data_IF_415482041488
#
_entry.id   IF_415482041488
#
_cell.length_a   1.000
_cell.length_b   1.000
_cell.length_c   1.000
_cell.angle_alpha   90.00
_cell.angle_beta   90.00
_cell.angle_gamma   90.00
#
_symmetry.space_group_name_H-M   'P 1'
#
loop_
_entity.id
_entity.type
_entity.pdbx_description
1 polymer ?
#
# COMPACT_ATOMS: atom_id res chain seq x y z
N UNK A 1 -4.08 28.47 4.80
CA UNK A 1 -3.96 26.57 4.18
C UNK A 1 -5.28 26.10 3.76
N UNK A 2 -4.96 25.28 2.83
CA UNK A 2 -6.15 24.57 2.27
C UNK A 2 -6.19 23.43 3.58
N UNK A 3 -7.83 23.17 4.27
CA UNK A 3 -7.70 22.02 5.18
C UNK A 3 -7.67 20.52 4.45
N UNK A 4 -6.70 20.18 5.08
CA UNK A 4 -6.05 18.89 4.87
C UNK A 4 -7.69 18.10 5.12
N UNK A 5 -8.19 17.33 4.34
CA UNK A 5 -9.31 16.71 3.75
C UNK A 5 -9.25 15.18 3.37
N UNK A 6 -7.91 14.34 3.65
CA UNK A 6 -7.68 13.39 3.17
C UNK A 6 -7.16 12.09 3.76
N UNK A 7 -7.79 11.09 3.89
CA UNK A 7 -7.15 9.55 4.38
C UNK A 7 -6.05 9.04 3.31
N UNK A 8 -5.28 8.52 3.60
CA UNK A 8 -4.33 7.63 2.87
C UNK A 8 -4.22 6.31 3.89
N UNK A 9 -4.53 5.21 2.94
CA UNK A 9 -4.41 3.73 3.08
C UNK A 9 -2.66 3.74 2.88
N UNK A 10 -2.37 3.42 4.06
CA UNK A 10 -0.31 3.56 4.18
C UNK A 10 -0.26 2.23 4.62
N UNK A 11 0.36 1.37 3.98
CA UNK A 11 0.93 -0.36 4.15
C UNK A 11 2.49 -0.07 4.45
N UNK A 12 3.18 0.75 4.86
CA UNK A 12 4.68 1.51 4.85
C UNK A 12 6.16 0.69 3.77
N UNK A 13 5.25 0.51 2.71
CA UNK A 13 5.73 0.12 1.54
C UNK A 13 6.02 1.51 0.60
N UNK A 14 6.61 1.03 -0.45
CA UNK A 14 7.33 2.14 -0.87
C UNK A 14 6.36 2.80 -1.82
N UNK A 15 5.12 2.46 -1.99
CA UNK A 15 4.55 2.76 -2.66
C UNK A 15 3.41 4.43 -2.00
N UNK A 16 3.18 3.27 -1.18
CA UNK A 16 2.61 4.45 -0.25
C UNK A 16 2.72 5.43 0.83
N UNK A 17 4.16 4.80 0.77
CA UNK A 17 5.20 6.16 1.50
C UNK A 17 5.08 7.34 1.12
N UNK A 18 5.73 7.07 -0.82
CA UNK A 18 5.68 7.77 -1.84
C UNK A 18 4.39 8.66 -1.69
N UNK A 19 3.16 8.11 -1.96
CA UNK A 19 1.96 9.13 -1.81
C UNK A 19 1.84 9.92 -0.97
N UNK A 20 2.19 9.34 0.39
CA UNK A 20 2.26 10.20 1.43
C UNK A 20 2.97 11.77 1.44
N UNK A 21 3.75 11.47 1.18
CA UNK A 21 5.22 12.28 1.22
C UNK A 21 4.38 13.60 -0.09
N UNK A 22 4.16 12.77 -1.37
CA UNK A 22 3.44 13.55 -2.11
C UNK A 22 2.03 14.33 -2.19
N UNK A 23 1.60 13.75 -1.31
CA UNK A 23 0.11 14.16 -0.86
C UNK A 23 0.11 15.03 0.54
N UNK A 24 1.04 14.95 1.22
CA UNK A 24 1.23 14.98 2.63
C UNK A 24 0.47 16.85 3.19
N UNK A 25 0.47 17.82 2.45
CA UNK A 25 -0.71 19.00 3.02
C UNK A 25 -1.87 18.60 2.50
N UNK A 26 -2.43 17.19 2.12
CA UNK A 26 -3.99 17.22 2.09
C UNK A 26 -4.22 16.18 2.95
N UNK A 27 -3.35 15.21 3.43
CA UNK A 27 -3.49 14.27 4.09
C UNK A 27 -3.62 14.60 5.72
N UNK A 28 -5.01 14.08 6.37
CA UNK A 28 -5.18 14.70 7.43
C UNK A 28 -4.97 13.16 8.77
N UNK A 29 -4.79 12.28 7.91
CA UNK A 29 -5.40 10.99 8.39
C UNK A 29 -4.64 9.88 7.58
N UNK A 30 -3.69 8.93 8.04
CA UNK A 30 -2.85 7.64 7.58
C UNK A 30 -3.80 6.51 8.34
N UNK A 31 -3.83 5.39 7.80
CA UNK A 31 -4.24 4.08 8.33
C UNK A 31 -3.88 3.23 7.45
N UNK A 32 -3.14 2.20 8.50
CA UNK A 32 -2.80 1.20 8.33
C UNK A 32 -3.72 -0.10 8.79
N UNK A 33 -3.91 -1.16 7.56
CA UNK A 33 -4.88 -2.24 7.85
C UNK A 33 -3.99 -3.49 8.29
N UNK A 34 -3.92 -3.96 9.55
CA UNK A 34 -3.26 -5.16 10.13
C UNK A 34 -4.14 -6.57 9.69
N UNK A 35 -4.06 -7.09 9.15
CA UNK A 35 -5.03 -8.02 8.40
C UNK A 35 -4.22 -9.87 8.60
N UNK A 36 -3.39 -9.88 9.74
CA UNK A 36 -2.51 -11.14 10.04
C UNK A 36 -1.53 -11.67 9.07
N UNK A 37 -0.95 -10.57 7.74
CA UNK A 37 0.12 -11.09 6.92
C UNK A 37 1.32 -11.62 7.81
N UNK A 38 2.11 -12.08 7.19
CA UNK A 38 3.56 -12.55 7.49
C UNK A 38 4.26 -11.31 7.62
N UNK A 39 4.58 -9.91 6.92
CA UNK A 39 5.00 -8.75 6.72
C UNK A 39 4.33 -7.74 7.33
N UNK A 40 3.37 -7.55 8.37
CA UNK A 40 2.10 -6.11 8.89
C UNK A 40 2.64 -5.76 9.87
N UNK A 41 3.55 -6.37 11.02
CA UNK A 41 4.41 -5.90 12.04
C UNK A 41 5.22 -4.99 11.57
N UNK A 42 6.06 -5.32 10.10
CA UNK A 42 7.17 -4.63 9.39
C UNK A 42 6.96 -3.66 9.10
N UNK A 43 5.79 -3.36 7.72
CA UNK A 43 4.91 -2.68 7.29
C UNK A 43 4.30 -1.11 8.47
N UNK A 44 3.80 -1.69 9.40
CA UNK A 44 3.07 -0.96 10.22
C UNK A 44 4.79 -0.20 11.21
N UNK A 45 5.53 -0.49 11.22
CA UNK A 45 6.96 -0.23 11.88
C UNK A 45 6.99 1.46 10.83
N UNK A 46 7.15 0.71 9.51
CA UNK A 46 7.41 2.02 8.51
C UNK A 46 6.53 2.94 8.37
N UNK A 47 4.89 2.46 8.12
CA UNK A 47 4.15 3.31 8.05
C UNK A 47 4.18 4.36 9.33
N UNK A 48 4.46 3.99 10.74
CA UNK A 48 4.31 4.76 11.86
C UNK A 48 5.04 5.50 12.00
N UNK A 49 6.80 5.06 11.58
CA UNK A 49 8.02 5.75 11.42
C UNK A 49 7.50 7.12 10.30
N UNK A 50 7.29 6.71 9.21
CA UNK A 50 7.30 8.25 8.25
C UNK A 50 5.73 8.97 9.32
N UNK A 51 5.02 8.64 9.87
CA UNK A 51 3.62 9.80 10.03
C UNK A 51 4.25 10.41 10.79
N UNK A 52 5.36 9.64 11.88
CA UNK A 52 5.70 10.46 12.97
C UNK A 52 6.20 11.49 12.65
N UNK A 53 7.35 11.05 11.30
CA UNK A 53 8.41 12.30 10.71
C UNK A 53 7.49 13.61 10.34
N UNK A 54 6.36 13.30 9.83
CA UNK A 54 5.57 14.49 9.15
C UNK A 54 4.49 14.56 9.71
N UNK A 55 4.18 14.37 11.20
CA UNK A 55 3.85 14.99 11.93
C UNK A 55 1.50 14.58 11.87
N UNK A 56 1.60 13.51 10.96
CA UNK A 56 0.42 12.96 10.50
C UNK A 56 -0.43 11.91 11.36
N UNK A 57 -1.79 12.27 11.48
CA UNK A 57 -2.13 10.81 12.79
C UNK A 57 -1.90 9.75 11.89
N UNK A 58 -1.50 8.76 12.85
CA UNK A 58 -1.42 7.43 12.14
C UNK A 58 -2.34 6.46 13.05
N UNK A 59 -3.07 5.50 12.36
CA UNK A 59 -4.20 4.76 13.22
C UNK A 59 -3.66 3.09 12.72
N UNK A 60 -3.74 2.21 13.31
CA UNK A 60 -3.96 0.82 12.62
C UNK A 60 -5.01 0.36 12.97
N UNK A 61 -5.53 -0.53 11.86
CA UNK A 61 -7.03 -1.16 12.13
C UNK A 61 -6.76 -2.52 12.20
N UNK A 62 -7.27 -3.55 13.07
CA UNK A 62 -6.96 -4.89 12.85
C UNK A 62 -8.27 -5.42 12.25
N UNK A 63 -7.97 -6.57 11.14
CA UNK A 63 -8.71 -7.00 10.08
C UNK A 63 -9.08 -8.44 10.65
N UNK A 64 -8.73 -8.89 11.61
CA UNK A 64 -8.57 -10.29 12.29
C UNK A 64 -9.62 -11.47 11.37
N UNK A 65 -10.80 -11.03 10.90
CA UNK A 65 -11.43 -11.73 10.32
C UNK A 65 -10.93 -12.70 8.77
N UNK A 66 -9.76 -11.66 8.61
CA UNK A 66 -8.89 -11.89 7.37
C UNK A 66 -8.34 -13.22 7.20
N UNK A 67 -7.50 -13.08 8.15
CA UNK A 67 -6.52 -14.35 8.72
C UNK A 67 -7.40 -15.54 9.08
N UNK A 68 -8.66 -15.20 9.71
CA UNK A 68 -9.36 -16.18 10.04
C UNK A 68 -9.92 -17.04 9.34
N UNK A 69 -10.43 -16.20 8.36
CA UNK A 69 -11.32 -17.29 6.95
C UNK A 69 -10.85 -16.92 5.68
N UNK A 70 -9.58 -16.21 5.60
CA UNK A 70 -9.57 -15.88 4.17
C UNK A 70 -8.35 -17.00 3.94
N UNK A 71 -8.13 -17.22 2.57
CA UNK A 71 -7.01 -18.33 1.76
C UNK A 71 -5.77 -17.28 1.32
N UNK A 72 -4.30 -17.24 1.32
CA UNK A 72 -4.04 -16.68 0.76
C UNK A 72 -2.04 -16.84 1.14
N UNK A 73 -1.09 -17.21 0.70
CA UNK A 73 0.26 -17.15 0.76
C UNK A 73 0.15 -16.11 2.20
N UNK A 74 0.29 -15.32 1.80
CA UNK A 74 0.55 -13.59 2.36
C UNK A 74 0.08 -13.84 3.67
N UNK A 75 -0.63 -14.47 4.38
CA UNK A 75 -1.30 -14.56 5.81
C UNK A 75 -0.77 -15.76 6.70
N UNK A 76 -0.05 -15.20 7.84
CA UNK A 76 0.41 -16.16 8.91
C UNK A 76 -0.03 -17.15 9.00
N UNK A 77 0.74 -17.83 9.20
CA UNK A 77 0.63 -19.79 8.78
C UNK A 77 0.30 -20.59 7.76
N UNK A 78 0.19 -19.54 6.47
CA UNK A 78 -0.28 -20.00 5.48
C UNK A 78 0.95 -20.95 4.62
N UNK A 79 0.97 -21.22 3.28
CA UNK A 79 1.75 -21.87 2.52
C UNK A 79 2.77 -20.56 2.43
N UNK A 80 4.39 -21.60 1.56
CA UNK A 80 5.58 -20.58 1.65
C UNK A 80 4.66 -19.37 0.65
N UNK A 81 6.16 -18.58 0.62
CA UNK A 81 5.99 -17.23 -0.35
C UNK A 81 6.12 -17.67 -1.35
N UNK A 82 5.26 -17.38 -2.56
CA UNK A 82 6.38 -17.76 -4.16
C UNK A 82 8.09 -16.94 -4.47
N UNK A 83 8.61 -17.63 -4.81
CA UNK A 83 9.70 -16.99 -5.43
C UNK A 83 9.70 -16.99 -6.70
N UNK A 84 10.54 -15.54 -7.53
CA UNK A 84 10.17 -15.57 -9.09
C UNK A 84 9.30 -14.14 -9.24
N UNK A 85 8.99 -14.05 -10.69
CA UNK A 85 9.00 -12.46 -11.13
C UNK A 85 7.11 -11.88 -10.68
N UNK A 86 7.33 -10.66 -10.50
CA UNK A 86 6.05 -10.63 -9.88
C UNK A 86 4.71 -10.53 -10.78
N UNK A 87 4.96 -10.73 -11.76
CA UNK A 87 4.21 -11.25 -13.15
C UNK A 87 3.09 -12.74 -13.13
N UNK A 88 4.50 -13.51 -12.14
CA UNK A 88 4.56 -14.42 -13.21
C UNK A 88 2.59 -15.69 -12.27
N UNK A 89 2.59 -16.62 -12.64
CA UNK A 89 1.01 -16.75 -12.55
C UNK A 89 1.15 -17.67 -10.67
N UNK A 90 2.12 -18.30 -10.78
CA UNK A 90 2.43 -18.54 -8.75
C UNK A 90 2.10 -17.28 -8.18
N UNK A 91 2.13 -16.27 -8.35
CA UNK A 91 2.23 -14.57 -7.66
C UNK A 91 -0.13 -14.77 -7.06
N UNK A 92 0.03 -15.54 -7.99
CA UNK A 92 -2.27 -15.65 -7.64
C UNK A 92 -2.22 -15.87 -6.17
N UNK A 93 -1.51 -17.29 -6.09
CA UNK A 93 -1.45 -17.38 -4.57
C UNK A 93 -1.14 -16.22 -3.12
N UNK A 94 -0.38 -15.19 -3.51
CA UNK A 94 -0.51 -14.16 -3.03
C UNK A 94 -1.44 -13.26 -2.52
N UNK A 95 -2.91 -13.23 -3.23
CA UNK A 95 -4.10 -12.66 -3.24
C UNK A 95 -4.47 -12.95 -2.22
N UNK A 96 -4.96 -11.68 -1.81
CA UNK A 96 -5.76 -11.80 -0.65
C UNK A 96 -7.07 -11.40 -0.98
N UNK A 97 -8.29 -12.68 -1.38
CA UNK A 97 -9.19 -11.98 -1.72
C UNK A 97 -9.79 -10.48 -1.55
N UNK A 98 -9.90 -9.78 -2.49
CA UNK A 98 -10.89 -8.33 -2.10
C UNK A 98 -10.45 -7.73 -1.74
N UNK A 99 -9.03 -7.02 -0.98
CA UNK A 99 -8.42 -6.63 0.00
C UNK A 99 -8.55 -5.46 -0.20
N UNK A 100 -8.37 -4.76 -1.09
CA UNK A 100 -8.36 -3.43 -1.45
C UNK A 100 -9.99 -2.55 -1.07
N UNK A 101 -10.80 -3.89 -2.08
CA UNK A 101 -11.93 -3.60 -1.93
C UNK A 101 -12.52 -2.99 -0.48
N UNK A 102 -12.24 -4.14 0.61
CA UNK A 102 -12.49 -4.14 1.84
C UNK A 102 -11.55 -2.92 2.78
N UNK A 103 -10.62 -2.56 2.56
CA UNK A 103 -9.79 -1.63 2.86
C UNK A 103 -10.47 -0.42 2.84
N UNK A 104 -10.64 -0.17 1.09
CA UNK A 104 -11.71 1.07 0.68
C UNK A 104 -12.64 1.40 1.56
N UNK A 105 -13.85 -0.17 1.45
CA UNK A 105 -15.00 0.85 2.37
C UNK A 105 -14.86 0.98 3.62
N UNK A 106 -14.24 0.30 4.22
CA UNK A 106 -13.82 0.76 5.81
C UNK A 106 -12.90 1.87 5.81
N UNK A 107 -12.08 2.49 4.65
CA UNK A 107 -11.42 4.06 4.63
C UNK A 107 -12.47 4.86 4.45
N UNK A 108 -13.25 4.58 3.24
CA UNK A 108 -14.54 5.68 3.15
C UNK A 108 -15.32 5.90 4.59
N UNK A 109 -15.72 4.64 5.13
CA UNK A 109 -17.03 5.20 6.32
C UNK A 109 -15.97 5.76 7.35
N UNK A 110 -14.76 5.82 7.68
CA UNK A 110 -13.81 6.55 8.69
C UNK A 110 -13.59 7.51 8.19
N UNK A 111 -13.15 8.23 6.70
CA UNK A 111 -13.13 9.09 6.46
C UNK A 111 -14.46 9.97 6.54
N UNK A 112 -15.53 9.62 6.52
CA UNK A 112 -16.81 10.19 6.66
C UNK A 112 -17.13 10.60 7.63
N UNK A 113 -16.65 9.98 8.93
CA UNK A 113 -16.98 9.89 10.22
C UNK A 113 -15.77 10.88 11.14
N UNK A 114 -14.94 11.03 10.24
CA UNK A 114 -13.79 12.15 10.71
C UNK A 114 -14.30 13.27 10.09
N UNK A 115 -15.00 13.62 8.98
CA UNK A 115 -15.37 15.01 8.39
C UNK A 115 -14.23 14.95 7.28
N UNK A 116 -13.90 13.84 6.35
CA UNK A 116 -13.05 14.24 5.18
C UNK A 116 -13.98 13.37 4.10
N UNK A 117 -13.82 13.58 3.08
CA UNK A 117 -14.18 13.82 1.63
C UNK A 117 -13.44 12.85 0.69
N UNK A 118 -12.26 12.29 0.58
CA UNK A 118 -11.22 11.78 0.51
C UNK A 118 -10.57 10.75 0.69
N UNK A 119 -10.41 9.57 -0.17
CA UNK A 119 -9.29 7.78 0.30
C UNK A 119 -8.44 8.08 -0.73
N UNK A 120 -7.48 8.13 -0.10
CA UNK A 120 -5.96 8.31 -1.02
C UNK A 120 -5.54 6.42 -1.07
N UNK A 121 -5.38 5.74 -2.45
CA UNK A 121 -4.46 4.34 -2.22
C UNK A 121 -3.32 4.77 -3.58
N UNK A 122 -2.75 3.76 -3.10
CA UNK A 122 -1.19 3.96 -4.37
C UNK A 122 -1.08 2.70 -4.87
N UNK A 123 -2.17 2.27 -5.38
CA UNK A 123 -1.80 1.10 -6.08
C UNK A 123 -1.08 1.38 -7.46
N UNK A 124 -0.48 0.55 -8.30
CA UNK A 124 0.65 1.25 -9.70
C UNK A 124 -0.28 0.31 -10.81
N UNK A 125 0.86 0.39 -12.09
CA UNK A 125 0.10 0.15 -13.42
C UNK A 125 0.78 -1.58 -13.12
N UNK A 126 1.77 -1.97 -12.75
CA UNK A 126 1.86 -3.11 -11.85
C UNK A 126 1.76 -4.24 -11.24
N UNK A 127 0.53 -3.65 -10.38
CA UNK A 127 -0.39 -4.62 -9.82
C UNK A 127 -1.62 -5.03 -10.59
N UNK A 128 -1.73 -4.37 -11.64
CA UNK A 128 -2.69 -5.07 -12.52
C UNK A 128 -2.94 -6.13 -13.09
N UNK A 129 -1.71 -6.77 -13.39
CA UNK A 129 -1.92 -8.33 -13.70
C UNK A 129 -1.79 -9.20 -12.45
N UNK A 130 -2.02 -8.92 -11.52
CA UNK A 130 -2.10 -9.54 -10.48
C UNK A 130 -2.98 -9.78 -9.86
N UNK A 131 -3.43 -8.17 -9.22
CA UNK A 131 -4.74 -8.10 -8.64
C UNK A 131 -5.53 -7.18 -8.95
N UNK A 132 -6.90 -8.11 -9.47
CA UNK A 132 -7.84 -7.59 -9.82
C UNK A 132 -8.28 -6.09 -9.20
N UNK A 133 -8.54 -5.92 -7.51
CA UNK A 133 -9.06 -4.74 -6.49
C UNK A 133 -7.92 -3.68 -6.98
N UNK A 134 -6.88 -3.44 -7.80
CA UNK A 134 -5.72 -2.67 -8.17
C UNK A 134 -6.17 -2.11 -9.66
N UNK A 135 -6.95 -2.15 -10.31
CA UNK A 135 -6.82 -1.72 -11.41
C UNK A 135 -7.94 -0.89 -11.89
N UNK A 136 -7.72 0.03 -12.51
CA UNK A 136 -8.94 1.39 -12.73
C UNK A 136 -10.41 0.92 -12.94
N UNK A 137 -10.53 -0.06 -14.01
CA UNK A 137 -11.81 -0.37 -13.90
C UNK A 137 -13.02 -0.99 -12.64
N UNK A 138 -11.96 -1.03 -11.74
CA UNK A 138 -12.39 -1.59 -9.79
C UNK A 138 -12.82 -0.24 -9.84
N UNK A 139 -11.54 0.35 -9.54
CA UNK A 139 -11.43 1.58 -8.80
C UNK A 139 -12.56 2.63 -9.33
N UNK A 140 -12.53 3.07 -10.18
CA UNK A 140 -13.62 4.30 -10.51
C UNK A 140 -14.83 3.88 -10.11
N UNK A 141 -15.46 2.31 -10.41
CA UNK A 141 -16.64 2.06 -9.81
C UNK A 141 -16.71 2.07 -8.30
N UNK A 142 -15.68 1.73 -7.97
CA UNK A 142 -15.91 1.55 -6.55
C UNK A 142 -16.09 3.04 -5.79
N UNK A 143 -15.11 4.00 -6.23
CA UNK A 143 -15.33 5.67 -5.75
C UNK A 143 -16.59 5.71 -6.40
N UNK A 144 -16.91 5.88 -7.41
CA UNK A 144 -18.41 6.27 -7.30
C UNK A 144 -19.47 5.81 -6.55
N UNK A 145 -19.68 4.16 -6.26
CA UNK A 145 -20.58 3.73 -5.32
C UNK A 145 -19.86 4.10 -3.70
N UNK A 146 -19.20 4.65 -3.32
CA UNK A 146 -18.69 5.15 -2.41
C UNK A 146 -19.21 6.75 -2.24
N UNK A 147 -18.79 7.73 -2.89
CA UNK A 147 -19.76 8.94 -3.33
C UNK A 147 -20.84 8.92 -3.06
N UNK A 148 -21.97 7.90 -3.45
CA UNK A 148 -23.22 7.63 -3.14
C UNK A 148 -23.92 6.90 -1.73
N UNK A 149 -22.75 6.65 -1.30
CA UNK A 149 -22.98 5.65 -0.47
C UNK A 149 -22.79 6.33 1.09
N UNK A 150 -21.77 7.48 0.62
CA UNK A 150 -21.91 8.16 1.91
C UNK A 150 -22.09 9.76 1.93
N UNK A 151 -22.87 10.28 3.03
CA UNK A 151 -23.57 11.64 3.09
C UNK A 151 -22.42 12.70 2.75
N UNK A 152 -21.37 12.36 2.80
CA UNK A 152 -20.27 13.44 3.01
C UNK A 152 -19.49 13.34 1.30
N UNK A 153 -20.18 12.41 0.50
CA UNK A 153 -19.56 12.28 -0.83
C UNK A 153 -18.52 12.09 -1.09
N UNK A 154 -18.06 10.56 0.02
CA UNK A 154 -16.37 10.35 -0.17
C UNK A 154 -15.90 9.56 -1.61
N UNK A 155 -14.81 10.26 -1.88
CA UNK A 155 -13.96 10.17 -2.91
C UNK A 155 -12.87 9.12 -2.91
N UNK A 156 -12.94 8.10 -3.54
CA UNK A 156 -11.67 7.29 -3.84
C UNK A 156 -10.32 8.19 -4.58
N UNK A 157 -8.91 8.31 -4.67
CA UNK A 157 -8.40 8.53 -5.68
C UNK A 157 -6.89 7.96 -5.52
N UNK A 158 -6.80 7.38 -6.44
CA UNK A 158 -5.62 5.97 -7.00
C UNK A 158 -4.35 6.74 -8.19
N UNK A 159 -3.25 7.81 -7.34
CA UNK A 159 -2.95 8.85 -8.63
C UNK A 159 -1.92 8.46 -9.16
N UNK A 160 -1.51 6.51 -8.70
CA UNK A 160 -0.46 5.91 -9.51
C UNK A 160 -0.82 5.32 -10.29
N UNK A 161 -2.04 4.74 -10.66
CA UNK A 161 -2.69 4.00 -11.58
C UNK A 161 -1.91 3.45 -12.36
N UNK A 162 -1.47 4.67 -13.27
CA UNK A 162 -0.87 4.79 -14.40
C UNK A 162 0.41 4.78 -14.79
N UNK A 163 1.16 4.82 -13.51
CA UNK A 163 2.63 5.05 -14.08
C UNK A 163 3.38 3.93 -13.11
N UNK A 164 4.71 3.65 -13.45
CA UNK A 164 5.41 2.66 -13.38
C UNK A 164 6.04 3.02 -11.61
N UNK A 165 6.71 1.75 -11.55
CA UNK A 165 7.31 1.64 -9.94
C UNK A 165 8.22 2.70 -10.01
N UNK A 166 8.88 2.48 -10.79
CA UNK A 166 9.91 3.64 -11.28
C UNK A 166 10.16 4.63 -11.49
N UNK A 167 8.78 5.07 -11.96
CA UNK A 167 8.50 6.55 -11.58
C UNK A 167 8.16 6.92 -10.15
N UNK A 168 7.24 6.20 -9.58
CA UNK A 168 7.41 5.94 -7.83
C UNK A 168 8.43 6.04 -7.24
N UNK A 169 9.31 5.44 -7.84
CA UNK A 169 10.86 5.52 -6.97
C UNK A 169 11.47 6.98 -7.37
N UNK A 170 10.97 7.68 -8.54
CA UNK A 170 11.94 8.37 -9.26
C UNK A 170 11.68 9.70 -8.09
N UNK A 171 9.88 9.71 -7.92
CA UNK A 171 9.56 10.77 -7.36
C UNK A 171 9.62 10.66 -5.86
N UNK A 172 9.69 9.56 -5.56
CA UNK A 172 9.97 9.92 -3.88
C UNK A 172 11.42 10.17 -3.51
N UNK A 173 12.46 9.70 -4.65
CA UNK A 173 13.81 10.01 -4.46
C UNK A 173 13.79 11.70 -4.43
N UNK A 174 13.28 12.25 -5.54
CA UNK A 174 13.06 13.54 -5.71
C UNK A 174 12.41 14.73 -4.31
N UNK A 175 11.62 13.86 -3.37
CA UNK A 175 10.85 14.20 -2.43
C UNK A 175 11.76 14.10 -1.18
N UNK A 176 13.01 13.49 -1.42
CA UNK A 176 13.57 12.88 -0.11
C UNK A 176 13.62 12.14 0.61
N UNK A 177 12.81 10.64 0.55
CA UNK A 177 12.42 9.60 1.32
C UNK A 177 13.61 8.43 1.20
N UNK A 178 14.27 8.52 2.44
CA UNK A 178 14.50 7.77 2.92
C UNK A 178 13.86 6.03 3.03
N UNK A 179 14.31 5.55 1.78
CA UNK A 179 13.39 4.11 1.01
C UNK A 179 13.96 3.48 1.98
N UNK A 180 15.23 3.45 3.12
CA UNK A 180 15.96 2.36 4.12
C UNK A 180 14.81 1.78 5.21
N UNK A 181 13.53 3.09 5.45
CA UNK A 181 12.59 2.71 6.19
C UNK A 181 11.35 2.44 5.72
N UNK A 182 11.34 1.92 4.41
CA UNK A 182 9.75 1.01 3.77
C UNK A 182 10.43 -0.43 3.55
N UNK A 183 8.96 -1.28 3.96
CA UNK A 183 9.18 -2.37 3.92
C UNK A 183 7.98 -2.93 2.41
N UNK A 184 9.04 -4.01 1.86
CA UNK A 184 8.18 -4.78 0.60
C UNK A 184 8.24 -6.11 0.61
N UNK A 185 8.93 -6.47 1.74
CA UNK A 185 9.30 -8.05 1.54
C UNK A 185 8.23 -9.39 2.03
N UNK A 186 7.31 -10.07 1.25
CA UNK A 186 6.35 -10.77 1.68
C UNK A 186 6.85 -11.85 2.87
N UNK A 187 7.87 -12.23 3.01
CA UNK A 187 8.42 -13.13 4.01
C UNK A 187 8.31 -12.49 5.50
N UNK A 188 8.58 -11.11 5.53
CA UNK A 188 8.07 -10.70 7.31
C UNK A 188 9.43 -10.60 7.77
N UNK A 189 11.02 -10.82 7.17
CA UNK A 189 11.64 -11.08 7.85
C UNK A 189 12.49 -9.89 8.27
N UNK A 190 14.22 -9.69 9.00
CA UNK A 190 14.40 -8.68 9.42
C UNK A 190 14.95 -7.86 8.07
N UNK A 191 15.64 -8.84 7.20
CA UNK A 191 15.91 -8.25 5.83
C UNK A 191 15.31 -8.44 4.88
N UNK A 192 15.17 -7.82 4.21
CA UNK A 192 14.54 -8.44 2.61
C UNK A 192 14.64 -9.33 2.07
N UNK A 193 14.28 -10.52 1.79
CA UNK A 193 14.64 -11.40 1.31
C UNK A 193 15.69 -11.87 -0.34
N UNK A 194 15.07 -10.67 -1.28
CA UNK A 194 15.74 -10.38 -2.16
C UNK A 194 15.09 -11.22 -3.51
N UNK A 195 14.09 -12.41 -2.97
CA UNK A 195 13.69 -13.42 -3.67
C UNK A 195 12.40 -14.01 -4.38
N UNK A 196 11.63 -12.94 -3.50
CA UNK A 196 9.99 -13.09 -3.64
C UNK A 196 9.59 -11.81 -4.90
N UNK A 197 8.61 -12.00 -5.00
CA UNK A 197 8.27 -10.99 -6.17
C UNK A 197 8.16 -9.46 -5.93
N UNK A 198 8.31 -9.32 -5.28
CA UNK A 198 7.53 -7.32 -4.50
C UNK A 198 9.07 -7.18 -4.05
N UNK A 199 10.39 -8.07 -3.95
CA UNK A 199 11.50 -7.61 -3.35
C UNK A 199 12.07 -7.11 -5.27
N UNK A 200 11.80 -8.86 -6.21
CA UNK A 200 12.58 -8.33 -7.37
C UNK A 200 11.67 -7.22 -8.05
N UNK A 201 10.74 -6.85 -8.06
CA UNK A 201 9.73 -5.67 -8.49
C UNK A 201 10.46 -4.63 -7.81
N UNK A 202 10.65 -4.28 -6.81
CA UNK A 202 11.54 -2.96 -5.65
C UNK A 202 13.12 -3.26 -6.33
N UNK A 203 14.06 -4.21 -6.66
CA UNK A 203 15.15 -4.17 -7.20
C UNK A 203 15.49 -3.30 -8.75
N UNK A 204 14.42 -3.92 -9.58
CA UNK A 204 14.00 -3.69 -10.43
C UNK A 204 13.67 -2.11 -10.71
N UNK A 205 12.59 -1.80 -9.45
CA UNK A 205 12.23 -0.21 -9.97
C UNK A 205 13.35 0.71 -9.76
N UNK A 206 14.53 0.24 -8.67
CA UNK A 206 15.74 1.47 -8.54
C UNK A 206 16.13 1.73 -9.75
N UNK A 207 16.83 0.21 -10.13
CA UNK A 207 17.52 0.10 -11.34
C UNK A 207 17.10 0.92 -12.46
N UNK A 208 15.58 0.85 -12.80
CA UNK A 208 14.78 1.49 -14.21
C UNK A 208 15.14 2.88 -13.65
N UNK A 209 14.83 2.74 -11.98
CA UNK A 209 15.08 4.50 -12.19
C UNK A 209 16.17 5.23 -11.76
N UNK A 210 17.28 4.89 -12.45
CA UNK A 210 18.54 5.07 -12.03
C UNK A 210 19.04 5.87 -10.70
N UNK A 211 19.04 4.79 -9.98
CA UNK A 211 18.84 5.35 -8.48
C UNK A 211 19.75 4.48 -7.42
N UNK A 212 20.19 4.74 -6.49
CA UNK A 212 20.84 3.20 -5.94
C UNK A 212 19.65 2.89 -4.69
N UNK A 213 19.65 1.39 -4.76
CA UNK A 213 18.76 1.25 -3.77
C UNK A 213 19.33 0.93 -2.26
N UNK A 214 18.52 1.67 -1.35
CA UNK A 214 19.52 1.21 0.27
C UNK A 214 18.65 0.60 0.85
N UNK A 215 17.90 -1.02 0.32
CA UNK A 215 17.57 -1.86 1.04
C UNK A 215 18.14 -2.73 1.46
N UNK A 216 18.43 -3.24 2.72
CA UNK A 216 19.29 -4.08 3.06
C UNK A 216 18.78 -5.46 3.20
N UNK A 217 19.15 -6.57 1.75
CA UNK A 217 18.82 -7.64 1.46
C UNK A 217 19.66 -8.89 2.04
N UNK A 218 18.79 -10.44 2.32
CA UNK A 218 19.26 -11.28 2.53
C UNK A 218 20.75 -11.63 1.55
N UNK A 219 21.68 -12.20 1.92
CA UNK A 219 22.65 -12.58 1.44
C UNK A 219 22.21 -14.11 0.28
#
# INVERSE_FOLDING_TARGET
MEKKNSLIILSGGMDSVTLLYDRREEIALAVTFDYGSNHSRRETACADYHCRKLGIEHLVIPLDFMHQYFKSSLLEGADAIPEGNYDEENMKSTVVPFRNGIMLAIGCGLAESRGLNRVLIANHFGDHSIYPDCREDFIRPMSEAMKHGTYAGVEIEAPYTRISKADICRIGTRLGIDYSKTYSCYKGGEKHCGRCGTCRERKEAFRLAGVPDPTDYEE
#
